data_IF_192413695720
#
_entry.id   IF_192413695720
#
_cell.length_a   1.000
_cell.length_b   1.000
_cell.length_c   1.000
_cell.angle_alpha   90.00
_cell.angle_beta   90.00
_cell.angle_gamma   90.00
#
_symmetry.space_group_name_H-M   'P 1'
#
loop_
_entity.id
_entity.type
_entity.pdbx_description
1 polymer ?
#
# COMPACT_ATOMS: atom_id res chain seq x y z
N UNK A 1 18.09 6.96 12.87
CA UNK A 1 16.88 6.66 12.28
C UNK A 1 16.23 5.75 12.60
N UNK A 2 15.15 6.10 12.72
CA UNK A 2 14.10 4.75 13.19
C UNK A 2 14.12 3.52 12.12
N UNK A 3 14.48 2.63 12.80
CA UNK A 3 14.26 1.13 11.38
C UNK A 3 12.89 1.33 10.61
N UNK A 4 12.73 0.91 9.37
CA UNK A 4 12.00 0.99 9.02
C UNK A 4 11.23 -0.54 9.06
N UNK A 5 9.58 0.08 10.06
CA UNK A 5 8.94 -0.87 10.71
C UNK A 5 8.45 -1.74 9.25
N UNK A 6 8.97 -2.42 8.23
CA UNK A 6 8.89 -3.07 7.42
C UNK A 6 8.58 -5.09 7.82
N UNK A 7 7.64 -5.66 8.48
CA UNK A 7 7.30 -7.24 8.88
C UNK A 7 8.37 -7.67 7.66
N UNK A 8 9.70 -7.94 7.80
CA UNK A 8 10.83 -8.67 6.78
C UNK A 8 10.36 -10.30 6.65
N UNK A 9 9.84 -10.51 5.89
CA UNK A 9 10.00 -12.23 5.84
C UNK A 9 11.20 -12.91 6.09
N UNK A 10 11.65 -13.55 7.32
CA UNK A 10 12.59 -14.26 7.25
C UNK A 10 12.87 -15.41 6.55
N UNK A 11 13.99 -14.80 5.08
CA UNK A 11 14.30 -15.90 4.03
C UNK A 11 13.39 -15.39 3.39
N UNK A 12 13.39 -13.75 2.80
CA UNK A 12 12.45 -13.42 0.81
C UNK A 12 13.39 -14.04 0.50
N UNK A 13 14.29 -14.39 0.03
CA UNK A 13 14.85 -14.99 -1.12
C UNK A 13 14.21 -16.71 -1.21
N UNK A 14 14.05 -17.13 -0.18
CA UNK A 14 13.39 -18.53 -0.48
C UNK A 14 12.09 -18.29 -0.83
N UNK A 15 11.07 -17.32 -0.22
CA UNK A 15 9.69 -16.90 -0.81
C UNK A 15 9.96 -16.79 -1.83
N UNK A 16 10.93 -15.99 -2.21
CA UNK A 16 10.95 -15.43 -3.82
C UNK A 16 11.37 -16.60 -5.05
N UNK A 17 11.66 -17.53 -4.58
CA UNK A 17 12.21 -18.55 -5.75
C UNK A 17 11.08 -18.85 -6.04
N UNK A 18 10.29 -18.84 -4.85
CA UNK A 18 8.45 -19.37 -5.34
C UNK A 18 7.71 -18.61 -6.50
N UNK A 19 7.95 -17.20 -6.66
CA UNK A 19 6.87 -16.17 -7.24
C UNK A 19 7.62 -15.99 -8.41
N UNK A 20 6.70 -15.63 -9.08
CA UNK A 20 7.51 -14.91 -10.88
C UNK A 20 7.66 -13.61 -10.86
N UNK A 21 8.52 -13.43 -10.88
CA UNK A 21 9.47 -11.99 -11.09
C UNK A 21 8.90 -10.63 -12.06
N UNK A 22 8.16 -9.98 -11.83
CA UNK A 22 7.57 -9.32 -13.03
C UNK A 22 7.85 -7.75 -13.27
N UNK A 23 8.10 -7.02 -14.24
CA UNK A 23 7.98 -5.58 -13.97
C UNK A 23 7.17 -4.81 -14.76
N UNK A 24 6.65 -3.39 -13.76
CA UNK A 24 5.66 -2.75 -14.17
C UNK A 24 6.25 -1.45 -14.64
N UNK A 25 5.78 -0.42 -15.42
CA UNK A 25 6.21 0.58 -15.87
C UNK A 25 5.65 1.48 -14.49
N UNK A 26 6.15 2.92 -14.37
CA UNK A 26 5.69 3.89 -13.98
C UNK A 26 4.25 4.12 -14.41
N UNK A 27 2.86 4.73 -13.11
CA UNK A 27 1.53 4.40 -13.62
C UNK A 27 1.14 3.30 -14.40
N UNK A 28 1.52 2.96 -14.19
CA UNK A 28 0.87 1.52 -14.78
C UNK A 28 -0.14 0.56 -13.62
N UNK A 29 -1.56 0.59 -13.73
CA UNK A 29 -2.51 -0.35 -13.14
C UNK A 29 -2.19 -1.52 -13.40
N UNK A 30 -1.53 -2.18 -12.06
CA UNK A 30 -1.67 -3.90 -11.53
C UNK A 30 -2.91 -4.20 -11.06
N UNK A 31 -3.88 -3.69 -10.34
CA UNK A 31 -5.20 -4.33 -9.57
C UNK A 31 -6.04 -3.26 -9.91
N UNK A 32 -7.45 -3.97 -10.70
CA UNK A 32 -8.26 -3.10 -10.87
C UNK A 32 -9.36 -3.32 -9.57
N UNK A 33 -9.97 -2.52 -9.03
CA UNK A 33 -11.20 -3.12 -7.94
C UNK A 33 -12.27 -3.80 -9.03
N UNK A 34 -12.87 -4.54 -8.17
CA UNK A 34 -13.90 -5.25 -8.69
C UNK A 34 -13.65 -6.48 -9.44
N UNK A 35 -12.35 -6.75 -10.21
CA UNK A 35 -12.12 -7.87 -10.70
C UNK A 35 -11.75 -9.20 -9.82
N UNK A 36 -12.34 -10.03 -10.35
CA UNK A 36 -11.81 -11.37 -9.71
C UNK A 36 -10.27 -12.01 -10.32
N UNK A 37 -9.49 -12.26 -8.79
CA UNK A 37 -8.02 -12.11 -8.63
C UNK A 37 -7.92 -13.34 -7.63
N UNK A 38 -6.81 -14.27 -8.43
CA UNK A 38 -6.62 -15.32 -7.41
C UNK A 38 -4.95 -15.69 -6.95
N UNK A 39 -4.22 -13.93 -7.10
CA UNK A 39 -2.74 -13.91 -7.37
C UNK A 39 -2.72 -12.72 -6.09
N UNK A 40 -1.59 -13.19 -5.31
CA UNK A 40 -0.49 -12.45 -4.31
C UNK A 40 0.32 -11.58 -5.30
N UNK A 41 0.78 -10.66 -4.10
CA UNK A 41 1.99 -9.50 -4.80
C UNK A 41 2.59 -9.13 -3.97
N UNK A 42 4.13 -9.29 -3.89
CA UNK A 42 5.25 -8.70 -2.86
C UNK A 42 5.99 -7.90 -3.40
N UNK A 43 6.18 -6.56 -2.84
CA UNK A 43 6.93 -5.35 -4.06
C UNK A 43 8.53 -6.05 -2.97
N UNK A 44 9.26 -6.08 -4.63
CA UNK A 44 10.57 -6.10 -4.76
C UNK A 44 11.31 -4.62 -4.11
N UNK A 45 10.81 -4.20 -5.58
CA UNK A 45 11.20 -2.44 -6.17
C UNK A 45 10.34 -1.41 -5.94
N UNK A 46 10.25 -0.60 -6.04
CA UNK A 46 9.52 0.59 -6.47
C UNK A 46 8.35 1.12 -5.62
N UNK A 47 7.47 1.67 -5.52
CA UNK A 47 6.36 1.63 -4.79
C UNK A 47 4.65 1.44 -5.22
N UNK A 48 3.58 1.29 -4.40
CA UNK A 48 2.37 1.49 -5.61
C UNK A 48 1.54 2.36 -4.82
N UNK A 49 0.48 2.76 -5.45
CA UNK A 49 -0.65 3.27 -4.82
C UNK A 49 -1.80 2.78 -4.39
N UNK A 50 -2.29 2.36 -3.33
CA UNK A 50 -3.67 1.53 -3.03
C UNK A 50 -4.89 2.45 -3.21
N UNK A 51 -5.91 2.94 -3.71
CA UNK A 51 -6.89 3.69 -4.40
C UNK A 51 -8.06 2.85 -4.12
N UNK A 52 -9.63 3.76 -3.69
CA UNK A 52 -10.68 3.73 -4.37
C UNK A 52 -11.12 4.73 -4.64
N UNK A 53 -12.57 4.80 -5.71
CA UNK A 53 -13.27 5.12 -6.23
C UNK A 53 -14.43 5.48 -6.34
N UNK A 54 -14.88 6.53 -6.45
CA UNK A 54 -16.74 7.00 -5.90
C UNK A 54 -17.17 6.54 -7.40
N UNK A 55 -17.95 6.17 -6.81
CA UNK A 55 -18.92 5.22 -8.41
C UNK A 55 -19.77 6.84 -9.02
N UNK A 56 -20.16 7.50 -7.96
CA UNK A 56 -20.86 8.41 -8.18
C UNK A 56 -20.12 9.89 -9.13
N UNK A 57 -19.16 10.07 -8.66
CA UNK A 57 -18.24 11.34 -9.15
C UNK A 57 -16.82 10.87 -9.78
N UNK A 58 -16.71 9.76 -9.25
CA UNK A 58 -15.33 9.30 -10.25
C UNK A 58 -14.05 9.93 -9.46
N UNK A 59 -14.30 10.49 -8.28
CA UNK A 59 -13.28 11.10 -7.10
C UNK A 59 -12.31 9.68 -6.35
N UNK A 60 -10.94 9.91 -6.92
CA UNK A 60 -10.32 8.91 -5.79
C UNK A 60 -10.09 9.11 -4.20
N UNK A 61 -9.72 8.22 -3.97
CA UNK A 61 -9.20 8.48 -2.44
C UNK A 61 -7.87 7.59 -2.11
N UNK A 62 -7.04 8.08 -2.20
CA UNK A 62 -5.86 7.74 -1.95
C UNK A 62 -5.66 6.63 -0.51
N UNK A 63 -6.12 5.30 -0.46
CA UNK A 63 -5.94 4.77 1.20
C UNK A 63 -4.22 4.82 1.44
N UNK A 64 -3.59 4.11 0.96
CA UNK A 64 -2.45 3.43 1.34
C UNK A 64 -0.83 3.98 0.04
N UNK A 65 0.09 4.59 0.67
CA UNK A 65 1.53 3.61 -0.36
C UNK A 65 1.70 2.53 0.84
N UNK A 66 2.35 1.75 -0.86
CA UNK A 66 3.15 0.18 -0.35
C UNK A 66 4.34 -0.10 -1.05
N UNK A 67 5.56 -0.13 0.01
CA UNK A 67 7.30 -0.33 -0.40
C UNK A 67 7.52 -1.35 -0.42
N UNK A 68 8.92 -1.36 -1.34
CA UNK A 68 9.51 -2.78 -0.79
C UNK A 68 9.49 -3.46 0.39
N UNK A 69 9.17 -4.92 0.49
CA UNK A 69 8.54 -5.77 1.62
C UNK A 69 7.32 -5.73 2.05
N UNK A 70 6.67 -4.85 0.90
CA UNK A 70 4.69 -5.08 1.46
C UNK A 70 4.46 -6.29 0.49
N UNK A 71 3.41 -6.48 1.00
CA UNK A 71 1.88 -7.53 0.38
C UNK A 71 1.29 -6.69 -0.71
N UNK A 72 1.02 -7.02 -1.49
CA UNK A 72 -0.76 -6.76 -2.30
C UNK A 72 -1.90 -7.37 -2.44
N UNK A 73 -3.11 -7.05 -2.33
CA UNK A 73 -3.82 -8.76 -3.50
C UNK A 73 -4.08 -9.42 -2.58
N UNK A 74 -3.89 -9.25 -1.38
CA UNK A 74 -3.97 -10.24 -0.13
C UNK A 74 -5.79 -10.80 0.44
N UNK A 75 -6.44 -9.83 0.15
CA UNK A 75 -7.45 -10.07 0.65
C UNK A 75 -8.87 -10.98 0.32
N UNK A 76 -8.68 -11.34 -0.52
CA UNK A 76 -8.83 -12.30 -1.88
C UNK A 76 -8.26 -13.85 -1.58
N UNK A 77 -7.14 -13.80 -0.56
CA UNK A 77 -6.41 -14.94 0.00
C UNK A 77 -7.91 -15.40 1.02
N UNK A 78 -7.82 -14.58 1.67
CA UNK A 78 -9.07 -14.96 3.14
C UNK A 78 -10.67 -14.93 2.79
N UNK A 79 -10.85 -13.88 1.98
CA UNK A 79 -12.68 -13.86 1.93
C UNK A 79 -13.20 -14.77 0.09
N UNK A 80 -12.34 -14.58 -0.75
CA UNK A 80 -12.33 -15.13 -2.22
C UNK A 80 -13.34 -13.90 -3.03
N UNK A 81 -13.41 -12.92 -2.19
CA UNK A 81 -14.22 -11.78 -2.63
C UNK A 81 -13.52 -10.87 -4.07
N UNK A 82 -13.88 -9.67 -4.24
CA UNK A 82 -13.32 -9.48 -5.42
C UNK A 82 -12.66 -8.34 -5.42
N UNK A 83 -11.52 -7.98 -5.52
CA UNK A 83 -10.60 -6.85 -5.60
C UNK A 83 -11.11 -5.88 -4.98
N UNK A 84 -11.08 -5.03 -3.83
CA UNK A 84 -11.14 -4.18 -2.96
C UNK A 84 -10.75 -2.92 -3.36
N UNK A 85 -9.84 -3.04 -3.90
CA UNK A 85 -9.23 -1.41 -4.52
C UNK A 85 -8.49 -1.71 -5.63
N UNK A 86 -7.99 -0.42 -6.32
CA UNK A 86 -7.34 -0.21 -7.41
C UNK A 86 -6.19 -0.37 -6.90
N UNK A 87 -4.77 -0.96 -7.41
CA UNK A 87 -3.25 -0.62 -7.49
C UNK A 87 -2.48 -0.44 -8.17
N UNK A 88 -1.82 1.22 -8.76
CA UNK A 88 -1.21 1.51 -9.55
C UNK A 88 0.31 1.73 -9.04
N UNK A 89 0.86 1.53 -10.22
CA UNK A 89 2.28 2.09 -9.68
C UNK A 89 2.86 3.84 -9.48
N UNK A 90 3.24 3.58 -8.21
CA UNK A 90 4.05 5.38 -7.88
C UNK A 90 5.42 5.34 -9.34
N UNK A 91 6.13 4.00 -9.05
CA UNK A 91 7.48 4.37 -9.61
C UNK A 91 7.33 3.24 -10.16
N UNK A 92 8.58 3.03 -10.99
CA UNK A 92 8.74 1.67 -11.84
C UNK A 92 8.92 0.47 -10.61
N UNK A 93 8.16 -0.76 -11.10
CA UNK A 93 8.09 -1.30 -9.81
C UNK A 93 8.35 -3.09 -10.20
N UNK A 94 9.57 -3.81 -9.48
CA UNK A 94 9.63 -5.36 -9.35
C UNK A 94 8.70 -5.94 -8.72
N UNK A 95 7.57 -6.52 -9.25
CA UNK A 95 7.05 -7.52 -8.37
C UNK A 95 7.05 -8.99 -8.25
N UNK A 96 6.97 -9.40 -7.17
CA UNK A 96 6.39 -11.17 -7.01
C UNK A 96 5.48 -12.01 -6.85
N UNK A 97 5.04 -12.07 -7.89
CA UNK A 97 3.60 -12.60 -8.26
C UNK A 97 3.57 -14.33 -8.10
N UNK A 98 2.47 -14.77 -6.63
CA UNK A 98 2.23 -16.08 -6.56
C UNK A 98 0.70 -16.20 -6.46
N UNK A 99 0.74 -17.47 -6.77
CA UNK A 99 -1.25 -17.87 -6.98
C UNK A 99 -1.36 -17.93 -5.29
N UNK A 100 -2.55 -18.17 -4.93
CA UNK A 100 -3.19 -18.19 -3.97
C UNK A 100 -3.11 -19.71 -3.26
N UNK A 101 -3.49 -20.58 -4.24
CA UNK A 101 -2.94 -21.81 -4.12
C UNK A 101 -1.51 -22.20 -3.76
N UNK A 102 -0.84 -21.80 -4.55
CA UNK A 102 0.75 -21.77 -4.37
C UNK A 102 1.00 -21.05 -3.15
N UNK A 103 0.62 -20.16 -2.55
CA UNK A 103 0.96 -19.41 -1.19
C UNK A 103 0.35 -20.54 0.01
N UNK A 104 -0.49 -20.86 -0.18
CA UNK A 104 -1.30 -22.05 0.98
C UNK A 104 -0.15 -23.13 1.10
N UNK A 105 0.29 -23.42 0.12
CA UNK A 105 0.89 -24.86 -0.35
C UNK A 105 1.93 -24.72 0.95
N UNK A 106 2.71 -23.23 0.60
CA UNK A 106 3.95 -22.76 0.79
C UNK A 106 4.17 -22.41 2.09
N UNK A 107 2.71 -21.83 2.81
CA UNK A 107 2.44 -21.47 3.72
C UNK A 107 2.17 -22.67 5.04
N UNK A 108 1.97 -24.06 4.76
CA UNK A 108 2.05 -24.68 5.35
C UNK A 108 3.29 -25.80 5.46
N UNK A 109 3.96 -25.22 4.67
CA UNK A 109 5.08 -25.48 5.01
C UNK A 109 6.71 -24.33 5.59
N UNK A 110 5.89 -23.20 5.50
CA UNK A 110 6.64 -21.97 6.29
C UNK A 110 5.96 -21.07 6.81
N UNK A 111 5.30 -21.52 8.04
CA UNK A 111 3.92 -20.52 8.57
C UNK A 111 4.64 -19.25 9.07
N UNK A 112 5.59 -19.07 8.83
CA UNK A 112 6.02 -17.34 9.08
C UNK A 112 5.74 -15.97 7.73
N UNK A 113 5.31 -16.87 6.42
CA UNK A 113 4.93 -16.57 5.42
C UNK A 113 3.63 -15.60 5.74
N UNK A 114 2.48 -16.46 6.32
CA UNK A 114 1.31 -16.35 6.75
C UNK A 114 1.35 -15.26 7.84
N UNK A 115 2.59 -15.67 8.65
CA UNK A 115 2.30 -14.54 9.93
C UNK A 115 3.12 -13.19 9.42
N UNK A 116 3.91 -13.27 8.55
CA UNK A 116 4.41 -11.94 7.82
C UNK A 116 3.00 -11.13 7.15
N UNK A 117 2.04 -11.87 6.45
CA UNK A 117 0.95 -11.39 5.75
C UNK A 117 0.00 -10.90 6.83
N UNK A 118 0.15 -11.79 7.73
CA UNK A 118 -1.40 -11.35 8.52
C UNK A 118 -0.52 -10.01 9.63
N UNK A 119 0.46 -9.71 10.00
CA UNK A 119 1.30 -9.11 10.49
C UNK A 119 1.05 -7.72 9.76
N UNK A 120 1.12 -7.46 8.63
CA UNK A 120 0.73 -6.55 7.88
C UNK A 120 -0.43 -5.86 7.32
N UNK A 121 -1.25 -6.87 7.24
CA UNK A 121 -3.07 -6.81 7.34
C UNK A 121 -3.19 -5.93 8.82
N UNK A 122 -2.67 -6.24 9.93
CA UNK A 122 -3.04 -6.04 11.18
C UNK A 122 -2.65 -4.65 11.35
N UNK A 123 -1.65 -4.40 10.34
CA UNK A 123 -0.73 -2.65 10.39
C UNK A 123 -1.86 -1.97 9.90
N UNK A 124 -2.51 -2.77 8.69
CA UNK A 124 -2.81 -1.62 7.84
C UNK A 124 -4.33 -1.35 8.37
N UNK A 125 -5.14 -2.47 9.16
CA UNK A 125 -6.09 -2.17 9.96
C UNK A 125 -5.92 -1.12 11.07
N UNK A 126 -4.90 -0.80 12.00
CA UNK A 126 -4.50 0.24 13.00
C UNK A 126 -4.43 1.14 11.96
N UNK A 127 -3.53 1.40 10.83
CA UNK A 127 -3.88 2.89 9.99
C UNK A 127 -5.08 3.25 9.59
N UNK A 128 -6.01 2.12 8.94
CA UNK A 128 -7.00 2.44 8.82
C UNK A 128 -8.37 2.98 9.51
N UNK A 129 -8.11 2.73 10.59
CA UNK A 129 -9.05 2.95 12.19
C UNK A 129 -8.66 4.65 12.79
N UNK A 130 -6.97 4.53 12.50
CA UNK A 130 -6.62 6.16 12.91
C UNK A 130 -7.32 7.25 11.72
N UNK A 131 -7.37 6.78 10.46
CA UNK A 131 -7.80 7.40 9.24
C UNK A 131 -9.28 7.55 9.38
N UNK A 132 -10.02 7.05 10.03
CA UNK A 132 -11.81 7.06 10.19
C UNK A 132 -11.47 7.67 11.47
N UNK A 133 -10.94 7.81 12.64
CA UNK A 133 -10.96 8.81 13.47
C UNK A 133 -10.48 10.06 13.38
N UNK A 134 -9.51 10.18 12.64
CA UNK A 134 -8.85 11.48 11.90
C UNK A 134 -10.08 12.02 11.30
N UNK A 135 -11.11 11.70 10.41
CA UNK A 135 -11.90 11.88 9.77
C UNK A 135 -13.06 12.23 10.45
N UNK A 136 -13.56 11.76 11.79
CA UNK A 136 -14.57 12.05 12.61
C UNK A 136 -14.10 13.03 13.79
N UNK A 137 -13.05 13.74 13.77
CA UNK A 137 -12.53 14.49 14.61
C UNK A 137 -11.16 15.54 14.59
N UNK A 138 -10.69 15.31 13.11
CA UNK A 138 -9.75 16.92 12.30
C UNK A 138 -10.74 17.43 11.72
N UNK A 139 -10.64 18.83 11.72
CA UNK A 139 -11.20 19.29 10.36
C UNK A 139 -10.04 19.30 9.61
N UNK A 140 -10.60 20.00 8.12
CA UNK A 140 -9.19 19.64 7.17
C UNK A 140 -8.12 20.03 7.39
N UNK A 141 -7.93 21.48 8.18
CA UNK A 141 -6.77 21.52 8.33
C UNK A 141 -5.62 20.54 9.05
N UNK A 142 -6.18 19.64 10.37
CA UNK A 142 -5.84 19.18 10.96
C UNK A 142 -4.91 17.79 10.40
N UNK A 143 -6.30 16.88 9.13
CA UNK A 143 -6.18 16.18 8.05
C UNK A 143 -4.79 16.12 7.63
N UNK A 144 -4.61 17.66 6.86
CA UNK A 144 -3.61 18.23 5.75
C UNK A 144 -2.52 17.97 7.05
N UNK A 145 -2.29 18.45 7.88
CA UNK A 145 -1.01 19.15 9.07
C UNK A 145 -0.71 17.06 9.23
N UNK A 146 -1.33 16.13 9.42
CA UNK A 146 -1.49 14.92 10.04
C UNK A 146 -0.66 13.92 8.86
N UNK A 147 -1.53 14.47 7.41
CA UNK A 147 -0.96 13.79 6.30
C UNK A 147 0.03 14.14 5.98
N UNK A 148 1.21 15.42 6.17
CA UNK A 148 2.24 15.64 5.83
C UNK A 148 3.31 15.13 6.69
N UNK A 149 3.14 14.83 8.00
CA UNK A 149 3.67 14.26 8.95
C UNK A 149 3.87 13.04 8.61
N UNK A 150 3.14 12.22 8.68
CA UNK A 150 2.90 10.68 7.90
C UNK A 150 3.80 10.41 6.63
N UNK A 151 3.62 11.54 5.54
CA UNK A 151 4.03 11.27 4.23
C UNK A 151 5.58 11.77 4.87
N UNK A 152 6.48 12.44 5.68
CA UNK A 152 7.85 12.37 5.92
C UNK A 152 8.55 10.95 6.40
N UNK A 153 7.59 10.00 6.69
CA UNK A 153 8.09 9.06 7.19
C UNK A 153 8.52 8.03 6.15
N UNK A 154 7.67 8.34 4.66
CA UNK A 154 7.94 7.56 3.44
C UNK A 154 9.36 8.11 3.12
N UNK A 155 9.69 6.32 1.91
CA UNK A 155 11.34 5.97 1.72
C UNK A 155 11.52 7.47 1.04
N UNK A 156 10.58 7.81 0.28
CA UNK A 156 11.10 9.16 -0.93
C UNK A 156 11.22 10.47 -0.02
N UNK A 157 10.91 10.90 1.27
CA UNK A 157 11.41 11.46 2.05
C UNK A 157 12.70 12.20 2.16
N UNK A 158 12.62 13.41 1.88
CA UNK A 158 14.19 13.55 2.39
C UNK A 158 14.67 14.90 3.02
N UNK A 159 15.79 14.14 3.97
CA UNK A 159 16.20 15.26 4.69
C UNK A 159 16.93 16.78 4.14
N UNK A 160 16.64 17.73 4.82
CA UNK A 160 17.03 18.64 4.50
C UNK A 160 17.23 19.53 5.71
N UNK A 161 18.63 20.59 5.78
CA UNK A 161 19.17 21.32 6.82
C UNK A 161 17.67 22.26 7.44
N UNK A 162 16.84 22.34 7.16
CA UNK A 162 15.70 23.24 7.48
C UNK A 162 14.58 22.28 7.40
N UNK A 163 14.65 20.85 8.01
CA UNK A 163 13.47 19.67 7.63
C UNK A 163 13.07 18.67 6.70
N UNK A 164 11.78 18.24 6.98
CA UNK A 164 11.86 17.03 5.80
C UNK A 164 11.60 17.95 4.30
N UNK A 165 11.56 17.35 3.52
CA UNK A 165 11.56 17.42 2.13
C UNK A 165 10.51 16.27 1.97
N UNK A 166 9.32 16.87 1.28
CA UNK A 166 8.31 15.73 0.70
C UNK A 166 7.88 16.40 -0.67
N UNK A 167 8.02 15.23 -2.07
CA UNK A 167 7.50 15.76 -3.62
C UNK A 167 6.39 15.57 -3.30
N UNK A 168 5.03 16.19 -3.48
CA UNK A 168 3.60 16.36 -3.11
C UNK A 168 2.90 16.95 -3.69
N UNK A 169 1.91 17.05 -4.61
CA UNK A 169 0.56 17.59 -5.52
C UNK A 169 0.07 18.29 -4.31
N UNK A 170 -0.90 19.37 -4.31
CA UNK A 170 -2.11 20.13 -3.49
C UNK A 170 -3.14 18.59 -4.27
N UNK A 171 -3.54 18.65 -5.22
CA UNK A 171 -3.76 17.70 -5.68
C UNK A 171 -4.27 16.09 -4.97
N UNK A 172 -2.60 15.69 -4.92
CA UNK A 172 -2.73 14.43 -4.78
C UNK A 172 -2.77 14.33 -2.50
N UNK A 173 -2.24 15.58 -2.03
CA UNK A 173 -2.75 15.68 -0.39
C UNK A 173 -4.33 15.62 -0.73
N UNK A 174 -4.86 16.01 -1.34
CA UNK A 174 -6.40 16.42 -1.60
C UNK A 174 -7.40 14.90 -1.31
N UNK A 175 -6.82 14.00 -2.55
CA UNK A 175 -6.90 12.36 -2.45
C UNK A 175 -6.73 11.99 -1.27
N UNK A 176 -5.60 12.22 -0.58
CA UNK A 176 -5.48 11.47 0.45
C UNK A 176 -6.35 12.12 1.68
N UNK A 177 -6.60 13.52 2.14
CA UNK A 177 -7.57 13.49 3.11
C UNK A 177 -8.65 13.45 2.92
N UNK A 178 -9.48 13.44 1.07
CA UNK A 178 -10.38 13.36 1.15
C UNK A 178 -11.08 14.65 1.10
N UNK A 179 -10.75 15.48 0.38
CA UNK A 179 -11.11 17.17 0.41
C UNK A 179 -10.93 17.85 -1.00
N UNK A 180 -11.23 18.41 -1.44
CA UNK A 180 -10.78 19.63 -2.56
C UNK A 180 -9.61 19.84 -2.85
N UNK A 181 -8.98 19.92 -4.41
CA UNK A 181 -7.21 20.80 -4.24
C UNK A 181 -7.72 22.17 -3.75
N UNK A 182 -8.70 23.06 -3.63
CA UNK A 182 -8.67 24.20 -3.22
C UNK A 182 -8.85 24.22 -1.98
N UNK A 183 -9.31 23.37 -0.92
CA UNK A 183 -9.37 23.83 0.32
C UNK A 183 -7.78 23.14 0.80
N UNK A 184 -6.91 22.17 0.40
CA UNK A 184 -5.70 22.13 0.52
C UNK A 184 -5.31 23.63 0.23
#
# INVERSE_FOLDING_TARGET
APAPLTPHIENVEEFLSHCHRRRYPAKSTIIYAGDHGDTLYYIIKGSVTVMIEDDSDGKEIILAYLNPGDFFGEMGLFDQEHRSAWIRTKTECEVGEISYAKFIELSNKYPAFLFAISKQVAQRLRDTTRKVRDLAFLDVTGRVARTLLDLCKEPDAMTHPDGMQIKITRQEIGRIVGCSREMV
#
